data_IF_836544400323
#
_entry.id   IF_836544400323
#
_cell.length_a   1.000
_cell.length_b   1.000
_cell.length_c   1.000
_cell.angle_alpha   90.00
_cell.angle_beta   90.00
_cell.angle_gamma   90.00
#
_symmetry.space_group_name_H-M   'P 1'
#
loop_
_entity.id
_entity.type
_entity.pdbx_description
1 polymer ?
#
# COMPACT_ATOMS: atom_id res chain seq x y z
N UNK A 1 -18.40 15.72 16.22
CA UNK A 1 -18.48 14.87 14.96
C UNK A 1 -17.20 15.59 14.03
N UNK A 2 -16.24 15.03 14.06
CA UNK A 2 -15.22 15.19 13.20
C UNK A 2 -15.58 14.72 11.68
N UNK A 3 -15.88 15.46 10.66
CA UNK A 3 -15.88 15.43 9.00
C UNK A 3 -16.58 13.89 8.99
N UNK A 4 -17.32 13.30 10.03
CA UNK A 4 -18.35 12.04 10.19
C UNK A 4 -20.15 12.28 9.23
N UNK A 5 -19.71 11.23 8.23
CA UNK A 5 -21.12 11.39 7.41
C UNK A 5 -20.66 12.14 6.45
N UNK A 6 -19.74 12.75 5.84
CA UNK A 6 -19.49 13.75 4.58
C UNK A 6 -18.72 13.07 3.76
N UNK A 7 -18.37 11.93 3.86
CA UNK A 7 -17.58 10.69 2.72
C UNK A 7 -17.78 9.24 3.51
N UNK A 8 -17.53 8.60 2.76
CA UNK A 8 -17.43 6.98 2.97
C UNK A 8 -15.91 7.05 3.90
N UNK A 9 -14.61 7.34 3.28
CA UNK A 9 -13.56 7.46 3.21
C UNK A 9 -12.76 8.75 3.67
N UNK A 10 -11.79 8.54 4.36
CA UNK A 10 -11.16 9.94 5.19
C UNK A 10 -9.56 9.42 4.91
N UNK A 11 -9.00 10.58 4.07
CA UNK A 11 -7.71 10.38 4.17
C UNK A 11 -6.98 11.88 5.36
N UNK A 12 -6.00 11.19 5.79
CA UNK A 12 -5.41 11.95 6.52
C UNK A 12 -4.34 12.54 5.95
N UNK A 13 -4.05 13.66 5.70
CA UNK A 13 -3.02 14.64 5.00
C UNK A 13 -2.16 15.64 6.09
N UNK A 14 -0.93 16.00 5.55
CA UNK A 14 -0.40 17.36 6.30
C UNK A 14 -0.44 18.52 5.10
N UNK A 15 -0.20 19.10 5.45
CA UNK A 15 -0.19 20.67 4.63
C UNK A 15 0.76 20.96 3.26
N UNK A 16 1.38 20.33 3.85
CA UNK A 16 3.41 20.21 2.87
C UNK A 16 3.28 18.83 2.10
N UNK A 17 2.15 18.36 1.50
CA UNK A 17 2.39 16.99 0.76
C UNK A 17 2.24 17.42 -0.74
N UNK A 18 3.05 16.63 -1.17
CA UNK A 18 3.30 16.58 -2.99
C UNK A 18 2.46 15.20 -3.19
N UNK A 19 1.60 15.25 -3.82
CA UNK A 19 0.80 13.87 -4.57
C UNK A 19 0.96 13.21 -6.06
N UNK A 20 1.41 12.25 -6.13
CA UNK A 20 1.71 11.24 -7.50
C UNK A 20 0.42 12.20 -8.48
N UNK A 21 0.52 12.13 -9.97
CA UNK A 21 -0.20 12.54 -10.73
C UNK A 21 -1.83 11.86 -10.86
N UNK A 22 -1.36 10.62 -10.53
CA UNK A 22 -3.01 9.40 -10.71
C UNK A 22 -3.34 9.44 -9.56
N UNK A 23 -3.09 9.71 -8.35
CA UNK A 23 -3.74 9.57 -7.02
C UNK A 23 -4.60 8.88 -6.64
N UNK A 24 -6.17 10.15 -7.47
CA UNK A 24 -7.37 9.63 -6.64
C UNK A 24 -7.60 8.71 -7.45
N UNK A 25 -6.99 7.93 -8.77
CA UNK A 25 -7.48 6.92 -9.67
C UNK A 25 -6.79 5.44 -9.25
N UNK A 26 -5.75 5.57 -8.60
CA UNK A 26 -5.14 4.55 -7.75
C UNK A 26 -5.63 4.34 -6.72
N UNK A 27 -6.15 5.57 -5.75
CA UNK A 27 -6.69 5.01 -4.22
C UNK A 27 -8.04 4.43 -4.81
N UNK A 28 -8.66 4.65 -5.73
CA UNK A 28 -10.24 4.13 -6.06
C UNK A 28 -10.12 2.57 -6.56
N UNK A 29 -8.79 2.48 -7.39
CA UNK A 29 -8.42 0.88 -7.47
C UNK A 29 -8.21 0.49 -6.31
N UNK A 30 -7.55 0.63 -5.37
CA UNK A 30 -7.22 -0.17 -4.17
C UNK A 30 -8.15 -0.23 -3.08
N UNK A 31 -8.96 0.79 -3.03
CA UNK A 31 -10.29 0.87 -2.58
C UNK A 31 -11.17 -0.44 -2.82
N UNK A 32 -11.49 -0.39 -4.31
CA UNK A 32 -12.36 -1.39 -4.80
C UNK A 32 -11.70 -2.88 -4.62
N UNK A 33 -10.65 -3.20 -4.88
CA UNK A 33 -9.59 -4.34 -5.08
C UNK A 33 -9.65 -5.12 -3.38
N UNK A 34 -10.07 -3.95 -2.38
CA UNK A 34 -10.18 -4.23 -1.10
C UNK A 34 -11.68 -4.60 -0.59
N UNK A 35 -13.04 -4.72 -1.74
CA UNK A 35 -14.01 -4.44 -1.05
C UNK A 35 -14.31 -5.91 -0.35
N UNK A 36 -15.21 -5.85 0.71
CA UNK A 36 -15.52 -7.35 1.62
C UNK A 36 -14.43 -7.48 2.02
N UNK A 37 -13.04 -6.92 1.77
CA UNK A 37 -12.46 -7.21 2.87
C UNK A 37 -12.05 -5.95 4.38
N UNK A 38 -12.20 -7.30 5.51
CA UNK A 38 -11.83 -5.87 6.82
C UNK A 38 -10.47 -5.53 6.74
N UNK A 39 -10.59 -4.20 6.84
CA UNK A 39 -9.69 -3.28 7.77
C UNK A 39 -10.17 -2.02 8.54
N UNK A 40 -9.16 -1.31 8.75
CA UNK A 40 -8.80 -0.55 9.52
C UNK A 40 -8.38 0.83 8.98
N UNK A 41 -6.98 1.08 9.01
CA UNK A 41 -6.36 1.36 7.95
C UNK A 41 -5.55 1.03 7.25
N UNK A 42 -5.82 2.09 5.68
CA UNK A 42 -4.37 1.74 4.32
C UNK A 42 -3.11 2.56 4.36
N UNK A 43 -2.32 2.24 4.05
CA UNK A 43 -1.41 3.23 4.05
C UNK A 43 -0.84 3.40 2.71
N UNK A 44 -0.67 5.13 1.96
CA UNK A 44 -0.50 5.65 0.93
C UNK A 44 0.85 6.37 0.80
N UNK A 45 1.73 5.99 1.97
CA UNK A 45 2.48 6.64 2.39
C UNK A 45 3.57 5.80 3.64
N UNK A 46 4.57 5.75 3.64
CA UNK A 46 5.44 5.54 4.79
C UNK A 46 5.57 6.20 5.90
N UNK A 47 5.44 7.31 5.74
CA UNK A 47 5.63 8.60 6.29
C UNK A 47 4.27 9.02 7.48
N UNK A 48 5.10 9.21 8.65
CA UNK A 48 4.08 9.43 9.60
C UNK A 48 2.79 9.76 9.21
N UNK A 49 1.93 10.52 9.64
CA UNK A 49 0.74 11.01 9.16
C UNK A 49 -0.03 10.87 8.11
N UNK A 50 0.95 11.30 6.81
CA UNK A 50 0.74 11.22 5.51
C UNK A 50 -0.09 10.03 5.16
N UNK A 51 -0.66 9.70 3.80
CA UNK A 51 -1.72 8.95 3.30
C UNK A 51 -2.35 7.99 4.15
N UNK A 52 -2.73 8.15 5.46
CA UNK A 52 -3.60 7.34 6.24
C UNK A 52 -4.90 7.34 5.74
N UNK A 53 -5.41 6.21 5.14
CA UNK A 53 -6.75 6.18 4.71
C UNK A 53 -7.83 5.04 6.20
N UNK A 54 -8.77 5.62 6.20
CA UNK A 54 -10.13 5.12 7.36
C UNK A 54 -11.53 5.04 6.74
N UNK A 55 -11.80 4.53 7.04
CA UNK A 55 -13.45 4.98 6.91
C UNK A 55 -13.64 5.72 8.28
N UNK A 56 -14.71 6.04 7.63
CA UNK A 56 -15.77 7.87 7.91
C UNK A 56 -16.66 7.28 9.48
N UNK A 57 -16.72 6.15 9.57
CA UNK A 57 -17.15 5.34 10.65
C UNK A 57 -16.52 5.44 11.69
N UNK A 58 -15.26 4.91 11.47
CA UNK A 58 -13.81 4.69 12.10
C UNK A 58 -13.39 6.55 12.94
N UNK A 59 -13.99 7.27 12.67
CA UNK A 59 -13.40 8.58 12.77
C UNK A 59 -13.74 9.34 14.34
N UNK A 60 -15.30 9.01 14.90
CA UNK A 60 -15.44 9.36 16.21
C UNK A 60 -14.26 8.70 17.19
N UNK A 61 -14.06 7.37 17.11
CA UNK A 61 -13.30 6.20 17.77
C UNK A 61 -11.93 7.07 17.96
N UNK A 62 -11.29 7.18 16.60
CA UNK A 62 -9.88 7.43 16.43
C UNK A 62 -9.88 8.87 17.21
N UNK A 63 -10.66 9.58 16.69
CA UNK A 63 -10.45 11.36 17.24
C UNK A 63 -10.44 11.28 19.17
N UNK A 64 -11.31 10.55 19.41
CA UNK A 64 -11.24 10.39 21.04
C UNK A 64 -9.98 9.33 21.37
N UNK A 65 -9.50 8.46 20.51
CA UNK A 65 -8.01 7.98 20.95
C UNK A 65 -6.83 8.84 20.64
N UNK A 66 -7.08 9.38 20.13
CA UNK A 66 -6.12 10.20 19.69
C UNK A 66 -6.21 11.39 21.03
N UNK A 67 -7.45 12.16 20.82
CA UNK A 67 -7.51 13.14 22.13
C UNK A 67 -7.17 12.62 23.40
N UNK A 68 -7.42 11.15 23.86
CA UNK A 68 -7.12 10.52 25.36
C UNK A 68 -5.63 9.86 25.24
N UNK A 69 -4.78 10.08 24.21
CA UNK A 69 -3.42 9.76 24.54
C UNK A 69 -2.12 10.68 23.84
N UNK A 70 -2.65 11.38 23.75
CA UNK A 70 -1.54 12.82 22.80
C UNK A 70 -0.56 13.07 23.82
N UNK A 71 -0.64 13.08 25.09
CA UNK A 71 0.03 13.09 25.77
C UNK A 71 1.04 12.14 26.45
N UNK A 72 0.84 10.97 25.99
CA UNK A 72 1.19 9.66 26.02
C UNK A 72 2.44 9.09 25.40
N UNK A 73 2.36 9.86 23.98
CA UNK A 73 3.26 9.42 22.71
C UNK A 73 2.67 9.80 21.64
N UNK A 74 3.64 10.42 20.71
CA UNK A 74 3.48 11.03 19.83
C UNK A 74 2.19 10.57 18.90
N UNK A 75 1.47 11.16 17.98
CA UNK A 75 0.27 10.40 17.40
C UNK A 75 0.52 9.40 16.71
N UNK A 76 1.52 9.62 15.52
CA UNK A 76 1.80 8.49 14.69
C UNK A 76 1.90 7.26 15.36
N UNK A 77 2.69 6.86 16.33
CA UNK A 77 2.52 6.05 17.14
C UNK A 77 1.03 5.64 17.34
N UNK A 78 0.20 6.37 17.93
CA UNK A 78 -1.06 5.80 18.47
C UNK A 78 -1.75 5.35 17.21
N UNK A 79 -1.49 5.89 16.08
CA UNK A 79 -2.08 5.18 14.66
C UNK A 79 -1.80 3.96 14.31
N UNK A 80 -0.38 3.61 15.16
CA UNK A 80 -0.55 2.25 15.07
C UNK A 80 -0.84 1.22 15.95
N UNK A 81 -1.20 1.81 17.43
CA UNK A 81 -1.79 0.66 18.16
C UNK A 81 -3.31 0.78 18.02
N UNK A 82 -4.08 1.96 17.71
CA UNK A 82 -5.45 2.05 17.26
C UNK A 82 -5.66 0.92 16.34
N UNK A 83 -4.91 0.97 14.90
CA UNK A 83 -4.76 -0.28 14.39
C UNK A 83 -5.26 -1.68 14.37
N UNK A 84 -3.91 -1.79 15.41
CA UNK A 84 -3.45 -3.26 16.67
C UNK A 84 -4.85 -3.28 17.39
N UNK A 85 -5.42 -2.51 18.31
CA UNK A 85 -6.50 -2.92 19.17
C UNK A 85 -7.53 -3.22 17.91
N UNK A 86 -7.81 -2.86 17.21
CA UNK A 86 -8.95 -3.06 15.78
C UNK A 86 -8.48 -4.30 15.17
N UNK A 87 -7.67 -5.09 16.08
CA UNK A 87 -7.68 -6.78 15.56
C UNK A 87 -6.39 -6.46 13.75
N UNK A 88 -6.45 -5.12 13.17
CA UNK A 88 -5.50 -5.74 12.26
C UNK A 88 -4.11 -4.98 12.93
N UNK A 89 -3.68 -6.70 12.34
CA UNK A 89 -1.82 -6.42 12.94
C UNK A 89 -0.91 -6.37 11.74
N UNK A 90 -1.31 -6.85 10.51
CA UNK A 90 -0.92 -6.68 9.73
C UNK A 90 -0.59 -4.99 9.14
N UNK A 91 0.06 -4.62 8.44
CA UNK A 91 0.58 -3.19 7.71
C UNK A 91 -0.14 -3.23 6.00
N UNK A 92 -1.14 -3.06 5.96
CA UNK A 92 -2.06 -2.53 4.80
C UNK A 92 -1.16 -1.46 3.58
N UNK A 93 -0.25 -1.67 3.24
CA UNK A 93 0.36 -0.67 2.69
C UNK A 93 0.46 -0.65 1.09
N UNK A 94 -0.08 0.63 0.37
CA UNK A 94 0.17 0.57 -1.41
C UNK A 94 1.30 1.14 -1.56
N UNK A 95 1.98 0.34 -2.72
CA UNK A 95 3.10 0.62 -3.71
C UNK A 95 2.59 1.07 -5.13
N UNK A 96 3.50 1.68 -5.51
CA UNK A 96 3.82 2.68 -5.09
C UNK A 96 3.44 3.81 -4.27
N UNK A 97 3.83 4.84 -3.41
CA UNK A 97 3.29 5.80 -2.43
C UNK A 97 2.38 6.48 -2.98
N UNK A 98 1.61 7.07 -2.49
CA UNK A 98 1.05 8.57 -3.64
C UNK A 98 1.24 9.83 -3.09
N UNK A 99 2.53 9.64 -1.30
CA UNK A 99 1.90 10.81 -0.62
C UNK A 99 3.41 11.11 -0.80
N UNK A 100 4.06 12.28 -0.78
CA UNK A 100 5.50 12.75 -0.51
C UNK A 100 5.78 14.06 0.54
N UNK A 101 6.05 13.87 1.56
CA UNK A 101 6.38 15.39 2.35
C UNK A 101 7.16 15.87 2.14
N UNK A 102 7.24 16.94 1.67
CA UNK A 102 7.94 18.62 1.65
C UNK A 102 8.50 19.42 2.69
N UNK A 103 7.86 19.18 3.91
CA UNK A 103 8.73 19.78 4.45
C UNK A 103 10.32 19.36 5.01
N UNK A 104 10.85 20.50 5.04
CA UNK A 104 12.31 20.51 5.50
C UNK A 104 12.52 20.46 6.83
N UNK A 105 12.25 21.33 7.96
CA UNK A 105 11.88 21.27 9.01
C UNK A 105 10.74 20.64 10.07
N UNK A 106 11.38 19.39 10.73
CA UNK A 106 9.95 19.42 11.84
C UNK A 106 9.90 20.48 13.01
N UNK A 107 8.64 20.65 12.69
CA UNK A 107 8.38 21.16 14.43
C UNK A 107 8.80 20.42 15.90
N UNK A 108 9.08 19.73 15.47
CA UNK A 108 9.87 18.21 16.49
C UNK A 108 11.56 19.12 16.81
N UNK A 109 11.48 19.56 17.62
CA UNK A 109 12.85 20.58 18.56
C UNK A 109 13.34 20.98 17.39
N UNK A 110 13.38 21.00 15.94
CA UNK A 110 14.08 22.20 14.67
C UNK A 110 14.93 21.41 13.99
N UNK A 111 14.52 20.20 14.39
CA UNK A 111 15.52 18.67 13.67
C UNK A 111 15.44 18.81 12.03
N UNK A 112 16.72 19.32 10.95
CA UNK A 112 16.12 19.01 9.86
C UNK A 112 15.52 17.36 9.58
N UNK A 113 14.66 17.16 9.00
CA UNK A 113 13.73 16.41 8.36
C UNK A 113 13.75 15.97 6.99
N UNK A 114 14.74 15.52 6.51
CA UNK A 114 14.81 14.89 4.97
C UNK A 114 14.37 13.64 4.74
N UNK A 115 13.34 13.57 5.63
CA UNK A 115 12.64 11.73 5.40
C UNK A 115 11.92 11.87 4.11
N UNK A 116 12.75 10.65 3.39
CA UNK A 116 11.60 10.59 2.04
C UNK A 116 10.98 9.28 2.26
N UNK A 117 9.81 9.55 1.14
CA UNK A 117 9.64 8.08 1.00
C UNK A 117 10.14 7.36 -0.52
N UNK A 118 11.35 6.26 0.05
CA UNK A 118 11.86 5.72 -1.02
C UNK A 118 11.09 5.24 -2.03
N UNK A 119 9.49 4.64 -1.76
CA UNK A 119 8.60 4.37 -2.37
C UNK A 119 8.02 5.47 -3.28
N UNK A 120 7.98 6.60 -3.07
CA UNK A 120 7.52 7.91 -3.45
C UNK A 120 7.27 8.16 -5.32
N UNK A 121 6.49 7.86 -5.86
CA UNK A 121 6.68 8.16 -7.38
C UNK A 121 5.60 9.07 -7.97
N UNK A 122 6.18 10.24 -8.07
CA UNK A 122 5.84 11.75 -8.40
C UNK A 122 4.54 11.44 -9.91
N UNK A 123 5.70 10.89 -10.86
CA UNK A 123 5.39 10.06 -12.39
C UNK A 123 4.93 8.57 -12.42
N UNK A 124 4.33 7.80 -11.50
CA UNK A 124 3.69 6.71 -11.64
C UNK A 124 2.98 6.85 -12.78
N UNK A 125 3.41 6.87 -13.73
CA UNK A 125 2.18 6.30 -15.12
C UNK A 125 2.29 4.73 -15.11
N UNK A 126 2.67 4.02 -14.57
CA UNK A 126 2.66 1.96 -14.52
C UNK A 126 2.08 1.91 -13.06
N UNK A 127 1.13 2.16 -12.18
CA UNK A 127 -0.04 1.36 -11.51
C UNK A 127 -0.29 0.46 -12.25
N UNK A 128 0.00 -0.52 -12.10
CA UNK A 128 -0.17 -1.90 -12.55
C UNK A 128 -1.79 -1.64 -12.47
N UNK A 129 -2.90 -1.81 -13.78
CA UNK A 129 -4.23 -1.98 -13.64
C UNK A 129 -4.51 -3.52 -14.10
N UNK A 130 -3.90 -4.21 -12.98
CA UNK A 130 -4.04 -5.80 -12.97
C UNK A 130 -5.43 -6.63 -13.39
N UNK A 131 -6.29 -6.44 -14.66
CA UNK A 131 -7.89 -7.12 -14.93
C UNK A 131 -7.66 -7.95 -14.02
N UNK A 132 -9.03 -8.22 -13.76
CA UNK A 132 -9.58 -9.85 -12.61
C UNK A 132 -8.94 -10.88 -13.54
N UNK A 133 -7.81 -11.81 -13.22
CA UNK A 133 -7.20 -13.22 -13.80
C UNK A 133 -7.59 -14.22 -12.71
N UNK A 134 -7.36 -15.42 -13.42
CA UNK A 134 -7.09 -16.75 -12.76
C UNK A 134 -5.62 -16.64 -12.85
N UNK A 135 -4.52 -16.77 -11.90
CA UNK A 135 -2.84 -17.24 -11.75
C UNK A 135 -2.54 -18.53 -11.77
N UNK A 136 -2.07 -19.55 -12.19
CA UNK A 136 -1.63 -20.59 -12.77
C UNK A 136 -0.12 -20.99 -13.14
N UNK A 137 0.49 -21.47 -12.27
CA UNK A 137 2.00 -21.82 -12.19
C UNK A 137 2.09 -23.83 -11.69
N UNK A 138 2.83 -24.35 -12.52
CA UNK A 138 3.76 -25.34 -11.67
C UNK A 138 5.33 -25.14 -11.14
N UNK A 139 5.10 -23.98 -11.29
CA UNK A 139 6.74 -23.78 -10.41
C UNK A 139 6.07 -23.79 -8.95
N UNK A 140 7.21 -24.71 -7.98
CA UNK A 140 6.84 -24.96 -6.66
C UNK A 140 7.18 -23.90 -5.74
N UNK A 141 5.97 -23.40 -5.14
CA UNK A 141 5.80 -22.31 -4.18
C UNK A 141 6.83 -22.52 -3.39
N UNK A 142 7.29 -21.52 -2.73
CA UNK A 142 8.04 -21.35 -1.42
C UNK A 142 7.25 -21.21 -0.22
N UNK A 143 6.68 -21.83 0.83
CA UNK A 143 5.70 -21.05 2.25
C UNK A 143 4.70 -20.78 1.36
N UNK A 144 3.88 -19.48 2.15
CA UNK A 144 2.78 -19.18 1.46
C UNK A 144 2.74 -18.04 0.46
N UNK A 145 4.41 -18.03 -0.85
CA UNK A 145 4.20 -16.81 -1.43
C UNK A 145 3.63 -17.07 -2.86
N UNK A 146 2.06 -17.72 -2.89
CA UNK A 146 1.43 -18.25 -3.95
C UNK A 146 1.45 -17.04 -5.16
N UNK A 147 0.83 -17.66 -5.89
CA UNK A 147 1.46 -17.10 -7.49
C UNK A 147 0.22 -15.65 -7.32
N UNK A 148 -0.83 -15.82 -6.72
CA UNK A 148 -1.66 -15.06 -6.79
C UNK A 148 -1.38 -13.36 -6.20
N UNK A 149 0.03 -13.66 -5.79
CA UNK A 149 0.47 -12.72 -4.67
C UNK A 149 1.41 -11.34 -5.47
N UNK A 150 1.80 -12.04 -6.53
CA UNK A 150 2.46 -11.36 -7.73
C UNK A 150 1.69 -10.94 -8.63
N UNK A 151 -0.14 -11.19 -8.32
CA UNK A 151 -0.63 -10.30 -9.71
C UNK A 151 -1.27 -8.74 -8.39
N UNK A 152 -1.16 -8.73 -7.74
CA UNK A 152 -1.89 -8.09 -6.36
C UNK A 152 -0.93 -6.75 -6.96
N UNK A 153 -2.30 -6.25 -6.00
CA UNK A 153 -1.73 -4.40 -6.22
C UNK A 153 -1.02 -3.82 -4.71
N UNK A 154 -0.79 -4.77 -3.70
CA UNK A 154 -0.67 -4.61 -2.38
C UNK A 154 0.98 -4.93 -2.58
N UNK A 155 2.22 -4.87 -1.71
CA UNK A 155 3.14 -5.14 -1.52
C UNK A 155 3.48 -6.56 -1.06
N UNK A 156 3.36 -7.61 -2.11
CA UNK A 156 3.24 -8.64 -1.88
C UNK A 156 3.96 -9.47 -3.10
N UNK A 157 4.38 -10.33 -3.16
CA UNK A 157 5.13 -11.05 -3.97
C UNK A 157 5.25 -12.48 -4.40
N UNK A 158 5.09 -13.49 -5.05
CA UNK A 158 5.42 -14.69 -5.68
C UNK A 158 6.85 -15.10 -5.21
N UNK A 159 7.06 -16.58 -4.63
CA UNK A 159 8.13 -16.42 -4.44
C UNK A 159 8.22 -18.13 -4.81
N UNK A 160 8.83 -18.69 -5.70
CA UNK A 160 9.17 -20.17 -6.32
C UNK A 160 10.35 -20.61 -6.14
N UNK A 161 10.43 -21.80 -6.05
CA UNK A 161 11.79 -23.23 -6.50
C UNK A 161 12.41 -22.06 -7.93
N UNK A 162 13.87 -22.29 -8.04
CA UNK A 162 14.21 -21.95 -9.15
C UNK A 162 13.40 -22.28 -10.62
N UNK A 163 13.31 -22.02 -11.16
CA UNK A 163 11.83 -22.45 -12.33
C UNK A 163 13.26 -23.64 -13.60
N UNK A 164 12.83 -24.30 -14.34
CA UNK A 164 13.18 -25.49 -14.96
C UNK A 164 12.64 -25.02 -16.73
N UNK A 165 13.32 -25.63 -17.24
CA UNK A 165 12.25 -25.99 -19.01
C UNK A 165 11.40 -26.57 -18.67
N UNK A 166 10.41 -25.99 -19.34
CA UNK A 166 9.00 -26.18 -19.19
C UNK A 166 8.13 -25.92 -17.98
N UNK A 167 8.35 -25.15 -16.93
CA UNK A 167 7.86 -24.34 -16.04
C UNK A 167 7.31 -23.60 -16.73
N UNK A 168 5.99 -23.09 -15.88
CA UNK A 168 5.20 -21.73 -16.76
C UNK A 168 4.75 -21.09 -15.27
N UNK A 169 4.36 -19.70 -15.07
CA UNK A 169 3.72 -18.83 -14.67
C UNK A 169 2.42 -17.83 -15.97
N UNK A 170 1.16 -18.27 -15.85
CA UNK A 170 -0.05 -18.52 -16.95
C UNK A 170 -0.65 -17.22 -15.99
N UNK A 171 -1.12 -15.81 -16.68
CA UNK A 171 -2.35 -15.70 -16.26
C UNK A 171 -3.26 -15.33 -17.34
N UNK A 172 -4.96 -15.68 -16.87
CA UNK A 172 -6.27 -16.11 -17.42
C UNK A 172 -6.68 -15.15 -17.43
N UNK A 173 -7.31 -13.64 -18.25
CA UNK A 173 -8.21 -13.02 -17.74
C UNK A 173 -9.43 -13.17 -17.96
N UNK A 174 -10.26 -12.68 -16.72
CA UNK A 174 -11.74 -13.50 -16.81
C UNK A 174 -12.71 -12.94 -17.67
N UNK A 175 -11.65 -11.64 -18.38
CA UNK A 175 -12.69 -11.29 -19.87
C UNK A 175 -11.65 -11.18 -20.78
N UNK A 176 -11.83 -11.05 -22.26
CA UNK A 176 -11.59 -10.47 -22.95
C UNK A 176 -10.61 -8.94 -23.06
N UNK A 177 -9.11 -8.88 -22.83
CA UNK A 177 -8.70 -7.86 -22.65
C UNK A 177 -7.68 -6.72 -23.73
N UNK A 178 -7.68 -6.46 -23.47
CA UNK A 178 -6.79 -5.39 -24.96
C UNK A 178 -5.54 -5.28 -23.93
N UNK A 179 -4.43 -5.98 -24.07
CA UNK A 179 -2.95 -5.49 -23.36
C UNK A 179 -2.29 -4.81 -24.44
N UNK A 180 -1.80 -3.84 -23.50
CA UNK A 180 -1.48 -2.51 -24.07
C UNK A 180 0.74 -2.93 -23.65
N UNK A 181 0.45 -3.02 -22.36
CA UNK A 181 1.70 -3.21 -22.13
C UNK A 181 1.67 -4.28 -20.46
N UNK A 182 2.95 -5.33 -20.47
CA UNK A 182 3.11 -6.39 -19.83
C UNK A 182 4.30 -5.84 -18.70
N UNK A 183 4.67 -5.53 -17.12
CA UNK A 183 6.15 -5.35 -16.91
C UNK A 183 5.67 -6.60 -16.02
N UNK A 184 7.16 -7.35 -16.07
CA UNK A 184 7.12 -8.68 -14.63
C UNK A 184 8.51 -8.03 -14.18
N UNK A 185 8.13 -7.84 -12.61
CA UNK A 185 9.86 -7.44 -11.82
C UNK A 185 9.72 -9.02 -11.02
N UNK A 186 11.27 -9.18 -10.94
CA UNK A 186 11.32 -10.09 -10.26
C UNK A 186 12.99 -9.49 -9.30
N UNK A 187 13.25 -10.36 -8.58
CA UNK A 187 13.82 -9.93 -7.31
C UNK A 187 13.63 -9.08 -6.57
N UNK A 188 14.50 -8.43 -5.45
CA UNK A 188 14.45 -7.54 -4.65
C UNK A 188 15.87 -6.77 -3.73
N UNK A 189 15.84 -5.98 -3.22
CA UNK A 189 17.24 -5.46 -2.77
C UNK A 189 17.56 -6.19 -1.65
N UNK A 190 16.76 -6.58 -1.09
CA UNK A 190 17.16 -7.80 -0.09
C UNK A 190 17.18 -8.96 -0.13
N UNK A 191 17.49 -9.68 -1.27
CA UNK A 191 17.53 -11.00 -1.84
C UNK A 191 18.08 -10.86 -3.26
N UNK A 192 19.22 -9.89 -3.13
CA UNK A 192 19.98 -10.27 -4.65
C UNK A 192 20.30 -11.46 -5.89
N UNK A 193 20.47 -12.51 -4.77
CA UNK A 193 20.23 -14.32 -5.28
C UNK A 193 19.24 -14.50 -6.03
N UNK A 194 17.70 -13.51 -6.25
CA UNK A 194 16.63 -14.26 -6.19
C UNK A 194 16.31 -13.44 -7.42
N UNK A 195 17.24 -12.97 -8.02
CA UNK A 195 16.59 -12.58 -9.53
C UNK A 195 16.74 -13.49 -10.73
N UNK A 196 15.75 -13.35 -11.10
CA UNK A 196 15.48 -14.45 -12.87
C UNK A 196 16.47 -13.63 -13.98
N UNK A 197 17.03 -14.29 -13.76
CA UNK A 197 18.31 -14.11 -14.83
C UNK A 197 17.84 -14.83 -15.97
N UNK A 198 18.22 -14.13 -17.30
CA UNK A 198 18.08 -14.40 -18.69
C UNK A 198 19.15 -15.09 -19.11
#
# INVERSE_FOLDING_TARGET
>A
NFCTNLSHFYMMLEDDVRCSRNFLTALKKVITSREGSYWVMMEFSKLGYIGKLYHSRDLPRLAHFLLMFYQEMPCDWLLIHFRGLLAQKDVIRFKPSLFQHMGYYSSYKGVENKLKDDDFEEDSIDIPDNPPAGIYTNINVFENYDATKAYSTVDEYFWGKPPSTGDFFVIVFNKSTKISKIRIATGSDDRQSDFLHH
#
